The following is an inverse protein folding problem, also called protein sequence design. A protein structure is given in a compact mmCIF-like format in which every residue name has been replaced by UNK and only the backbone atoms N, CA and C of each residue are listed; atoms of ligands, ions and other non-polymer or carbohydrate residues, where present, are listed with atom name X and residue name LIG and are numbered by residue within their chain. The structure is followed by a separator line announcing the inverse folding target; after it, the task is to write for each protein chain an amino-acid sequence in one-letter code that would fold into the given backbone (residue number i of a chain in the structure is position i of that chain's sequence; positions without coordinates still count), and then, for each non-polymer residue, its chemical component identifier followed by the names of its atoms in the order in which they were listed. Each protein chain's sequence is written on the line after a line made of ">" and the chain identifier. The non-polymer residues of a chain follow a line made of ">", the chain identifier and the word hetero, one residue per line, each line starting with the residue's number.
data_IF_279900765456
#
_entry.id   IF_279900765456
#
_cell.length_a   1.000
_cell.length_b   1.000
_cell.length_c   1.000
_cell.angle_alpha   90.00
_cell.angle_beta   90.00
_cell.angle_gamma   90.00
#
_symmetry.space_group_name_H-M   'P 1'
#
loop_
_entity.id
_entity.type
_entity.pdbx_description
1 polymer ?
#
# COMPACT_ATOMS: atom_id res chain seq x y z
N UNK A 1 -8.46 1.84 32.61
CA UNK A 1 -7.75 2.54 33.83
C UNK A 1 -6.23 2.17 33.78
N UNK A 2 -5.84 0.65 33.36
CA UNK A 2 -4.65 0.11 33.53
C UNK A 2 -3.93 0.47 32.37
N UNK A 3 -4.53 0.25 31.38
CA UNK A 3 -4.36 0.40 30.01
C UNK A 3 -3.58 2.11 29.23
N UNK A 4 -4.59 2.83 29.92
CA UNK A 4 -4.76 4.01 29.89
C UNK A 4 -3.10 4.61 30.18
N UNK A 5 -3.23 4.14 32.06
CA UNK A 5 -1.92 4.66 32.60
C UNK A 5 -0.93 4.23 31.45
N UNK A 6 -0.71 2.74 31.34
CA UNK A 6 0.44 2.09 30.55
C UNK A 6 0.53 2.90 29.24
N UNK A 7 -0.01 3.40 28.36
CA UNK A 7 -0.39 4.49 27.13
C UNK A 7 0.49 5.52 27.83
N UNK A 8 -0.01 6.55 28.92
CA UNK A 8 0.13 7.90 28.90
C UNK A 8 1.91 7.61 29.35
N UNK A 9 2.44 6.77 30.28
CA UNK A 9 3.73 6.05 30.24
C UNK A 9 4.87 5.89 29.30
N UNK A 10 4.37 5.05 28.02
CA UNK A 10 5.22 4.92 27.05
C UNK A 10 5.35 6.44 26.06
N UNK A 11 4.01 7.34 26.29
CA UNK A 11 4.01 8.30 25.64
C UNK A 11 5.29 9.35 26.24
N UNK A 12 4.92 9.26 27.38
CA UNK A 12 5.79 10.22 28.03
C UNK A 12 8.02 9.63 28.07
N UNK A 13 8.17 8.41 28.29
CA UNK A 13 9.32 7.80 28.39
C UNK A 13 10.34 7.03 27.12
N UNK A 14 9.10 7.35 26.32
CA UNK A 14 9.38 6.60 24.93
C UNK A 14 9.46 7.17 23.58
N UNK A 15 10.16 7.70 22.76
CA UNK A 15 10.01 8.35 21.58
C UNK A 15 8.80 7.55 20.37
N UNK A 16 8.13 8.21 19.80
CA UNK A 16 7.09 8.01 18.66
C UNK A 16 8.10 7.04 17.72
N UNK A 17 9.37 7.57 17.28
CA UNK A 17 10.38 6.48 16.52
C UNK A 17 10.45 5.36 16.93
N UNK A 18 10.55 4.81 18.50
CA UNK A 18 10.71 3.67 19.09
C UNK A 18 9.41 3.14 19.47
N UNK A 19 8.28 3.53 19.04
CA UNK A 19 7.09 2.98 19.42
C UNK A 19 6.65 2.72 18.08
N UNK A 20 7.07 3.19 16.88
CA UNK A 20 6.74 3.01 15.55
C UNK A 20 7.32 1.95 15.01
N UNK A 21 8.60 1.71 15.56
CA UNK A 21 9.57 0.69 15.20
C UNK A 21 9.32 -0.37 15.50
N UNK A 22 8.48 -0.26 17.37
CA UNK A 22 8.52 -1.54 17.76
C UNK A 22 6.98 -2.22 16.93
N UNK A 23 6.16 -1.55 16.59
CA UNK A 23 4.60 -1.38 16.00
C UNK A 23 5.49 -2.74 14.81
N UNK A 24 6.29 -1.75 13.64
CA UNK A 24 6.72 -2.25 13.00
C UNK A 24 6.90 -3.54 12.72
N UNK A 25 8.01 -3.81 13.68
CA UNK A 25 8.12 -5.38 14.06
C UNK A 25 7.39 -6.45 14.50
N UNK A 26 6.77 -6.19 15.08
CA UNK A 26 5.15 -6.74 15.74
C UNK A 26 4.72 -7.11 14.53
N UNK A 27 4.32 -6.16 13.77
CA UNK A 27 3.19 -6.73 12.90
C UNK A 27 3.67 -7.61 11.94
N UNK A 28 5.21 -7.77 11.69
CA UNK A 28 5.81 -8.57 10.84
C UNK A 28 6.14 -9.70 11.78
N UNK A 29 6.10 -10.41 12.64
CA UNK A 29 6.80 -11.24 13.53
C UNK A 29 5.23 -11.91 13.89
N UNK A 30 4.09 -11.36 14.07
CA UNK A 30 2.82 -11.52 14.41
C UNK A 30 2.05 -12.18 12.99
N UNK A 31 2.76 -11.45 12.03
CA UNK A 31 2.17 -12.13 10.72
C UNK A 31 1.04 -11.34 10.32
N UNK A 32 0.38 -10.17 11.11
CA UNK A 32 -1.21 -9.73 10.87
C UNK A 32 -1.27 -9.83 9.33
N UNK A 33 -0.79 -9.56 8.36
CA UNK A 33 -0.95 -10.02 6.97
C UNK A 33 0.22 -10.92 6.35
N UNK A 34 -0.53 -12.45 6.04
CA UNK A 34 -0.14 -13.22 5.26
C UNK A 34 0.67 -13.34 4.55
N UNK A 35 0.41 -12.00 3.10
CA UNK A 35 0.75 -11.75 2.19
C UNK A 35 2.60 -11.08 2.58
N UNK A 36 3.01 -10.36 3.54
CA UNK A 36 3.85 -10.58 4.00
C UNK A 36 5.14 -10.99 3.71
N UNK A 37 5.16 -12.75 3.69
CA UNK A 37 5.64 -13.59 3.31
C UNK A 37 5.84 -13.76 1.89
N UNK A 38 5.05 -13.35 1.28
CA UNK A 38 5.13 -13.31 -0.32
C UNK A 38 6.34 -12.32 -0.60
N UNK A 39 6.52 -11.49 -0.04
CA UNK A 39 7.84 -10.74 0.24
C UNK A 39 8.57 -11.20 -0.03
N UNK A 40 9.39 -12.33 0.53
CA UNK A 40 10.53 -13.12 1.00
C UNK A 40 10.86 -14.34 -0.03
N UNK A 41 9.86 -14.48 -0.88
CA UNK A 41 10.05 -15.21 -2.07
C UNK A 41 10.34 -14.38 -3.16
N UNK A 42 10.07 -13.25 -3.34
CA UNK A 42 10.99 -12.37 -4.54
C UNK A 42 11.36 -11.23 -4.17
N UNK A 43 12.61 -11.47 -3.03
CA UNK A 43 13.62 -10.79 -2.39
C UNK A 43 15.03 -10.37 -3.64
N UNK A 44 15.36 -8.89 -3.60
CA UNK A 44 16.51 -9.08 -4.80
C UNK A 44 17.13 -7.78 -3.87
N UNK A 45 18.15 -8.18 -3.42
CA UNK A 45 19.14 -6.90 -2.33
C UNK A 45 19.56 -5.84 -3.85
N UNK A 46 19.66 -6.22 -5.35
CA UNK A 46 20.31 -5.66 -5.98
C UNK A 46 19.06 -4.74 -6.88
N UNK A 47 17.80 -4.83 -6.44
CA UNK A 47 17.34 -3.43 -7.66
C UNK A 47 16.28 -3.45 -6.59
N UNK A 48 15.15 -2.30 -6.35
CA UNK A 48 14.95 -1.50 -5.93
C UNK A 48 13.14 -1.92 -5.86
N UNK A 49 11.95 -1.70 -5.24
CA UNK A 49 10.82 -2.11 -5.00
C UNK A 49 10.13 -0.82 -4.62
N UNK A 50 8.59 -0.83 -4.72
CA UNK A 50 7.62 0.13 -4.93
C UNK A 50 6.91 -0.13 -4.32
N UNK A 51 5.88 0.34 -2.98
CA UNK A 51 5.05 0.56 -2.15
C UNK A 51 3.80 1.49 -2.15
N UNK A 52 3.17 1.35 -2.95
CA UNK A 52 1.64 2.12 -3.58
C UNK A 52 1.05 1.74 -2.80
N UNK A 53 0.49 3.13 -1.44
CA UNK A 53 -0.72 2.79 -0.38
C UNK A 53 0.64 2.70 0.88
N UNK A 54 1.31 3.39 1.63
CA UNK A 54 1.76 3.27 2.36
C UNK A 54 1.58 2.67 3.97
N UNK A 55 0.31 3.78 3.83
CA UNK A 55 -0.45 3.81 4.95
C UNK A 55 0.29 4.00 6.37
N UNK A 56 0.61 2.72 7.32
CA UNK A 56 1.49 2.25 8.65
C UNK A 56 2.77 1.93 8.28
N UNK A 57 3.11 1.86 6.67
CA UNK A 57 4.75 1.58 6.91
C UNK A 57 4.85 0.07 7.21
N UNK A 58 4.04 -0.45 7.27
CA UNK A 58 4.10 -2.22 7.50
C UNK A 58 5.26 -2.46 5.91
N UNK A 59 4.79 -2.58 4.79
CA UNK A 59 4.98 -3.08 3.89
C UNK A 59 6.18 -2.08 3.12
N UNK A 60 6.68 -1.65 3.62
CA UNK A 60 7.64 -0.53 2.74
C UNK A 60 8.86 -0.91 3.99
N UNK A 61 8.66 -1.31 5.13
CA UNK A 61 9.32 -1.51 6.18
C UNK A 61 9.88 -3.18 5.95
N UNK A 62 8.84 -3.83 5.72
CA UNK A 62 9.20 -5.64 5.30
C UNK A 62 9.97 -5.42 4.11
N UNK A 63 9.67 -4.62 2.86
CA UNK A 63 11.27 -4.29 1.57
C UNK A 63 11.87 -4.21 2.10
N UNK A 64 12.03 -2.63 2.66
CA UNK A 64 13.51 -2.36 3.21
C UNK A 64 14.44 -3.28 3.91
N UNK A 65 14.13 -4.89 4.16
CA UNK A 65 15.10 -6.01 4.59
C UNK A 65 15.36 -6.52 3.52
N UNK A 66 14.58 -6.42 2.48
CA UNK A 66 14.72 -7.57 1.29
C UNK A 66 15.25 -6.65 -0.10
N UNK A 67 15.19 -5.41 -0.16
CA UNK A 67 15.26 -4.84 -1.58
C UNK A 67 16.15 -3.83 -0.97
N UNK A 68 17.03 -3.44 -2.56
CA UNK A 68 18.20 -2.23 -2.35
C UNK A 68 17.50 -0.74 -2.17
N UNK A 69 16.37 -0.18 -2.96
CA UNK A 69 16.11 0.60 -2.40
C UNK A 69 14.27 0.84 -2.20
N UNK A 70 13.93 1.65 -1.37
CA UNK A 70 12.05 1.37 -1.18
C UNK A 70 11.91 2.30 -1.73
N UNK A 71 10.96 2.88 -2.94
CA UNK A 71 9.97 4.14 -3.49
C UNK A 71 8.47 4.07 -3.11
N UNK A 72 8.10 4.44 -2.03
CA UNK A 72 6.93 4.71 -0.77
C UNK A 72 6.25 5.88 -1.57
N UNK A 73 4.99 5.53 -1.53
CA UNK A 73 4.01 6.50 -2.18
C UNK A 73 2.63 6.45 -1.19
N UNK A 74 2.29 7.87 -0.29
CA UNK A 74 1.60 8.32 0.59
C UNK A 74 0.82 9.58 0.02
N UNK A 75 -0.33 9.92 -0.28
CA UNK A 75 -0.79 10.85 -0.55
C UNK A 75 -1.68 11.59 0.54
N UNK A 76 -1.85 10.68 1.31
CA UNK A 76 -2.62 11.23 2.87
C UNK A 76 -2.10 12.53 3.40
N UNK A 77 -2.48 13.66 3.47
CA UNK A 77 -1.87 15.08 4.11
C UNK A 77 -2.30 14.81 5.53
N UNK A 78 -2.72 13.75 6.24
CA UNK A 78 -3.01 13.84 7.51
C UNK A 78 -1.86 12.34 7.98
N UNK A 79 -1.23 11.55 7.31
CA UNK A 79 -0.59 10.45 8.06
C UNK A 79 1.11 10.98 6.91
N UNK A 80 1.21 11.65 5.99
CA UNK A 80 2.32 11.94 5.02
C UNK A 80 3.18 12.85 6.38
N UNK A 81 2.89 13.76 6.72
CA UNK A 81 3.42 14.03 8.08
C UNK A 81 4.20 13.38 9.00
N UNK A 82 3.65 12.49 9.61
CA UNK A 82 4.00 11.42 10.64
C UNK A 82 5.19 10.42 9.83
N UNK A 83 4.94 9.82 8.70
CA UNK A 83 5.62 9.07 7.89
C UNK A 83 6.77 10.07 7.59
N UNK A 84 6.77 11.25 7.30
CA UNK A 84 7.90 11.54 6.70
C UNK A 84 8.69 11.72 7.98
N UNK A 85 8.46 12.16 8.93
CA UNK A 85 8.93 12.26 10.17
C UNK A 85 9.80 11.43 10.86
N UNK A 86 9.11 10.11 11.30
CA UNK A 86 9.57 9.03 12.27
C UNK A 86 9.96 7.33 11.31
N UNK A 87 8.90 7.39 9.97
CA UNK A 87 8.91 6.07 9.11
C UNK A 87 10.46 6.19 8.60
N UNK A 88 10.77 7.46 7.76
CA UNK A 88 12.19 7.81 6.82
C UNK A 88 13.15 7.39 7.65
N UNK A 89 13.36 8.10 9.09
CA UNK A 89 14.32 7.51 10.24
C UNK A 89 14.34 6.37 10.25
N UNK A 90 13.69 5.21 10.63
CA UNK A 90 13.46 4.22 10.84
C UNK A 90 13.98 2.87 9.47
N UNK A 91 14.00 3.41 8.35
CA UNK A 91 13.74 3.15 7.10
C UNK A 91 15.01 3.65 6.35
N UNK A 92 16.09 3.86 6.55
CA UNK A 92 17.26 4.80 5.85
C UNK A 92 17.29 4.54 4.24
N UNK A 93 17.13 3.39 3.83
CA UNK A 93 16.79 3.08 2.45
C UNK A 93 15.51 2.82 1.88
N UNK A 94 14.60 4.46 2.12
CA UNK A 94 13.64 4.55 1.72
C UNK A 94 13.71 6.07 1.07
N UNK A 95 12.75 6.73 0.08
CA UNK A 95 12.26 7.87 -0.58
C UNK A 95 10.61 7.36 -0.09
N UNK A 96 10.14 8.57 0.56
CA UNK A 96 8.79 8.51 0.78
C UNK A 96 8.08 10.03 -0.19
N UNK A 97 7.36 9.70 -1.19
CA UNK A 97 6.67 10.23 -1.87
C UNK A 97 5.56 11.08 -1.49
N UNK A 98 4.73 12.44 -1.11
CA UNK A 98 4.10 12.78 -1.38
C UNK A 98 2.75 12.59 -2.42
N UNK A 99 3.05 11.64 -2.94
CA UNK A 99 1.45 11.65 -4.25
C UNK A 99 0.88 10.61 -4.18
N UNK A 100 -0.24 10.98 -4.97
CA UNK A 100 -1.15 9.83 -5.25
C UNK A 100 -0.57 9.02 -6.87
N UNK A 101 -0.50 7.88 -6.64
CA UNK A 101 -0.46 7.47 -8.50
C UNK A 101 -1.68 6.77 -9.00
N UNK A 102 -1.53 7.41 -10.42
CA UNK A 102 -2.35 7.04 -11.44
C UNK A 102 -2.01 7.15 -12.77
N UNK A 103 -2.83 7.22 -14.30
CA UNK A 103 -2.29 7.20 -15.47
C UNK A 103 -2.02 8.73 -15.99
N UNK A 104 -2.42 9.77 -15.44
CA UNK A 104 -2.42 11.16 -15.51
C UNK A 104 -1.62 11.78 -14.15
N UNK A 105 -1.00 12.82 -14.87
CA UNK A 105 -0.42 13.73 -14.12
C UNK A 105 -1.28 14.90 -13.49
N UNK A 106 -1.68 14.97 -12.59
CA UNK A 106 -3.08 16.52 -11.97
C UNK A 106 -3.51 16.27 -10.66
N UNK A 107 -3.89 17.44 -10.56
CA UNK A 107 -3.92 17.30 -9.32
C UNK A 107 -5.95 16.99 -9.45
N UNK A 108 -6.13 15.86 -7.86
CA UNK A 108 -7.48 15.37 -7.59
C UNK A 108 -7.72 15.41 -6.31
N UNK A 109 -8.94 15.44 -6.11
CA UNK A 109 -9.52 15.09 -4.43
C UNK A 109 -9.26 13.86 -4.21
N UNK A 110 -8.53 13.91 -2.89
CA UNK A 110 -8.56 12.66 -2.16
C UNK A 110 -9.48 12.61 -0.94
N UNK A 111 -10.36 11.34 -1.15
CA UNK A 111 -11.90 11.39 0.01
C UNK A 111 -11.06 10.24 1.20
N UNK A 112 -11.22 10.95 2.36
CA UNK A 112 -10.82 10.35 3.51
C UNK A 112 -11.80 10.27 4.30
N UNK A 113 -12.39 8.92 4.54
CA UNK A 113 -13.90 8.59 5.24
C UNK A 113 -13.22 8.82 6.85
N UNK A 114 -14.68 9.28 7.55
CA UNK A 114 -14.55 9.35 8.93
C UNK A 114 -15.81 9.15 9.77
N UNK A 115 -15.46 8.51 10.94
CA UNK A 115 -16.76 7.87 11.70
C UNK A 115 -17.45 9.30 12.51
N UNK A 116 -17.29 9.98 12.30
CA UNK A 116 -17.67 11.47 13.07
C UNK A 116 -17.13 11.81 14.36
N UNK A 117 -17.66 12.78 14.97
CA UNK A 117 -16.47 13.29 16.09
C UNK A 117 -17.36 12.38 17.13
N UNK A 118 -16.24 11.61 18.27
CA UNK A 118 -17.14 11.65 19.28
C UNK A 118 -16.43 12.02 20.54
N UNK A 119 -17.04 12.84 21.55
CA UNK A 119 -16.72 13.20 22.60
C UNK A 119 -15.80 12.27 23.39
N UNK A 120 -16.10 11.27 23.58
CA UNK A 120 -14.51 10.27 23.89
C UNK A 120 -13.85 9.43 23.27
N UNK A 121 -13.57 10.19 21.83
CA UNK A 121 -12.61 9.60 20.78
C UNK A 121 -11.33 10.68 20.70
N UNK A 122 -10.25 10.87 21.71
CA UNK A 122 -8.82 11.57 21.74
C UNK A 122 -7.91 10.78 20.65
N UNK A 123 -8.38 9.88 19.92
CA UNK A 123 -7.26 9.66 18.95
C UNK A 123 -7.68 9.46 17.39
N UNK A 124 -6.90 10.40 16.67
CA UNK A 124 -7.13 10.39 15.70
C UNK A 124 -7.01 9.37 14.69
N UNK A 125 -6.85 8.43 14.44
CA UNK A 125 -7.12 7.24 14.06
C UNK A 125 -8.62 6.53 14.21
N UNK A 126 -8.65 6.77 15.44
CA UNK A 126 -10.50 6.31 15.66
C UNK A 126 -11.47 7.24 15.09
N UNK A 127 -10.90 8.74 14.91
CA UNK A 127 -11.96 9.54 14.32
C UNK A 127 -11.85 9.00 12.67
N UNK A 128 -10.38 8.72 12.23
CA UNK A 128 -10.25 8.72 10.62
C UNK A 128 -9.94 7.42 10.19
N UNK A 129 -10.82 6.65 9.01
CA UNK A 129 -10.39 5.75 8.53
C UNK A 129 -9.22 6.00 7.11
N UNK A 130 -8.28 5.83 7.86
CA UNK A 130 -6.96 6.54 6.97
C UNK A 130 -6.68 5.63 5.90
N UNK A 131 -6.66 4.68 6.53
CA UNK A 131 -6.37 3.47 5.25
C UNK A 131 -7.23 3.08 4.33
N UNK A 132 -8.58 3.60 4.43
CA UNK A 132 -9.33 3.55 3.54
C UNK A 132 -9.55 4.89 2.63
N UNK A 133 -8.67 5.80 2.60
CA UNK A 133 -8.61 7.07 1.74
C UNK A 133 -8.46 6.76 0.62
N UNK A 134 -8.83 7.78 -0.76
CA UNK A 134 -8.72 7.29 -2.33
C UNK A 134 -9.19 8.48 -2.90
N UNK A 135 -8.70 7.98 -4.28
CA UNK A 135 -8.87 9.01 -5.52
C UNK A 135 -10.44 8.66 -6.07
N UNK A 136 -10.26 7.41 -5.90
CA UNK A 136 -11.34 6.74 -7.23
C UNK A 136 -13.07 6.98 -6.99
N UNK A 137 -13.64 7.07 -7.71
CA UNK A 137 -14.74 8.10 -7.81
C UNK A 137 -15.90 7.35 -7.59
N UNK A 138 -16.30 6.10 -7.33
CA UNK A 138 -17.09 5.43 -7.05
C UNK A 138 -16.98 4.92 -5.67
N UNK A 139 -16.21 5.29 -5.03
CA UNK A 139 -15.87 4.98 -3.31
C UNK A 139 -17.32 5.41 -2.86
N UNK A 140 -18.34 5.40 -2.48
CA UNK A 140 -19.13 6.65 -2.18
C UNK A 140 -18.91 6.28 0.11
N UNK A 141 -18.71 6.89 0.45
CA UNK A 141 -18.60 7.15 1.74
C UNK A 141 -19.96 7.78 2.51
N UNK A 142 -19.90 7.42 3.27
CA UNK A 142 -21.55 8.22 3.91
C UNK A 142 -20.43 9.65 4.29
N UNK A 143 -19.80 9.94 4.82
CA UNK A 143 -19.12 10.80 5.45
C UNK A 143 -18.00 10.73 5.20
N UNK A 144 -17.14 11.78 4.94
CA UNK A 144 -15.39 11.55 3.94
C UNK A 144 -14.89 13.62 4.27
N UNK A 145 -13.93 13.41 4.16
CA UNK A 145 -13.41 15.16 4.15
C UNK A 145 -12.53 14.87 3.02
N UNK A 146 -12.34 15.87 2.27
CA UNK A 146 -11.95 16.02 0.97
C UNK A 146 -10.23 16.84 0.92
N UNK A 147 -9.01 16.08 0.11
CA UNK A 147 -7.83 16.89 -0.03
C UNK A 147 -7.53 17.15 -1.22
N UNK A 148 -7.15 17.98 -1.37
CA UNK A 148 -6.84 18.05 -2.65
C UNK A 148 -4.97 17.59 -2.57
N UNK A 149 -4.69 16.28 -3.64
CA UNK A 149 -3.58 16.32 -3.24
C UNK A 149 -2.86 16.11 -5.00
N UNK A 150 -1.81 16.21 -5.56
CA UNK A 150 -1.07 16.08 -6.64
C UNK A 150 -1.13 14.12 -7.19
N UNK A 151 -1.77 13.72 -8.59
CA UNK A 151 -1.62 13.10 -8.83
C UNK A 151 -0.28 12.59 -10.13
N UNK A 152 0.92 11.19 -9.74
CA UNK A 152 1.32 11.54 -11.02
C UNK A 152 1.77 9.74 -11.50
N UNK A 153 1.94 9.59 -12.76
CA UNK A 153 2.15 8.48 -13.61
C UNK A 153 3.58 8.36 -12.49
N UNK A 154 3.62 6.64 -12.38
CA UNK A 154 5.06 6.02 -11.79
C UNK A 154 5.92 6.11 -12.59
N UNK A 155 5.78 5.93 -13.89
CA UNK A 155 7.27 6.37 -15.31
C UNK A 155 7.31 7.62 -15.23
N UNK A 156 6.84 8.65 -14.57
CA UNK A 156 7.30 10.32 -14.80
C UNK A 156 8.62 10.37 -13.27
N UNK A 157 7.69 9.58 -12.34
CA UNK A 157 8.41 9.57 -10.82
C UNK A 157 9.56 9.04 -11.18
N UNK A 158 9.79 7.96 -11.15
CA UNK A 158 10.74 6.91 -10.96
C UNK A 158 11.62 6.93 -12.57
N UNK A 159 12.74 6.95 -12.55
CA UNK A 159 13.15 6.78 -13.87
C UNK A 159 14.97 6.24 -13.71
N UNK A 160 15.56 5.65 -14.56
CA UNK A 160 16.65 4.89 -14.60
C UNK A 160 16.57 3.93 -13.26
N UNK A 161 15.75 2.89 -12.50
CA UNK A 161 15.98 2.24 -11.24
C UNK A 161 15.01 0.50 -12.09
N UNK A 162 15.88 0.05 -12.12
CA UNK A 162 15.53 -1.49 -11.81
C UNK A 162 14.54 -1.92 -11.06
N UNK A 163 13.33 -2.12 -11.05
CA UNK A 163 12.38 -2.25 -10.28
C UNK A 163 11.84 -3.93 -10.62
N UNK A 164 12.17 -4.73 -9.78
CA UNK A 164 11.78 -6.05 -9.36
C UNK A 164 10.38 -6.59 -8.94
N UNK A 165 9.83 -5.53 -8.01
CA UNK A 165 8.59 -5.45 -6.65
C UNK A 165 7.60 -4.45 -6.61
N UNK A 166 6.51 -4.33 -6.75
CA UNK A 166 5.78 -3.48 -6.63
C UNK A 166 3.99 -4.18 -5.75
N UNK A 167 3.64 -3.62 -4.45
CA UNK A 167 2.70 -3.35 -4.02
C UNK A 167 2.12 -2.33 -4.15
N UNK A 168 1.12 -2.76 -4.23
CA UNK A 168 -0.35 -1.31 -4.96
C UNK A 168 -2.12 -2.02 -3.97
N UNK A 169 -2.24 -1.09 -3.43
CA UNK A 169 -3.11 -0.78 -2.26
C UNK A 169 -3.46 0.39 -2.16
N UNK A 170 -4.54 1.08 -3.11
CA UNK A 170 -5.16 1.86 -3.19
C UNK A 170 -6.60 2.15 -3.84
N UNK A 171 -7.23 1.34 -2.54
CA UNK A 171 -8.59 1.57 -2.19
C UNK A 171 -9.56 1.84 -3.73
N UNK A 172 -9.29 1.15 -4.57
CA UNK A 172 -10.05 0.81 -6.12
C UNK A 172 -9.17 1.56 -7.30
N UNK A 173 -7.95 2.34 -7.30
CA UNK A 173 -7.40 3.01 -8.12
C UNK A 173 -6.33 1.97 -8.85
N UNK A 174 -5.78 0.96 -8.43
CA UNK A 174 -5.04 -0.08 -8.56
C UNK A 174 -4.62 0.09 -10.02
N UNK A 175 -5.50 -0.32 -10.95
CA UNK A 175 -5.35 -0.30 -12.80
C UNK A 175 -4.87 0.95 -12.78
N UNK A 176 -5.32 2.09 -12.60
CA UNK A 176 -4.63 3.39 -12.76
C UNK A 176 -3.33 3.66 -12.69
N UNK A 177 -2.81 2.89 -11.44
CA UNK A 177 -1.44 2.98 -10.87
C UNK A 177 -0.73 2.33 -11.87
N UNK A 178 -1.27 0.85 -12.48
CA UNK A 178 -0.60 0.09 -13.58
C UNK A 178 -0.36 0.77 -14.97
N UNK A 179 -1.58 1.40 -15.27
CA UNK A 179 -1.60 1.94 -16.27
C UNK A 179 -0.68 3.17 -16.19
N UNK A 180 -0.14 3.85 -15.16
CA UNK A 180 0.41 4.58 -15.03
C UNK A 180 2.20 4.34 -15.17
N UNK A 181 2.26 3.20 -14.77
CA UNK A 181 3.53 2.47 -14.70
C UNK A 181 4.10 1.77 -16.21
N UNK A 182 3.25 1.57 -17.38
CA UNK A 182 3.54 1.05 -18.70
C UNK A 182 4.76 0.51 -19.33
N UNK A 183 6.02 1.43 -18.85
CA UNK A 183 7.17 1.72 -18.90
C UNK A 183 8.00 0.69 -18.50
N UNK A 184 7.62 1.10 -16.69
CA UNK A 184 8.15 0.37 -15.38
C UNK A 184 7.84 -1.07 -15.93
N UNK A 185 6.53 -1.57 -16.37
CA UNK A 185 5.87 -2.84 -16.27
C UNK A 185 6.38 -3.31 -17.12
N UNK A 186 6.53 -2.56 -18.75
CA UNK A 186 7.23 -3.34 -19.51
C UNK A 186 8.43 -3.76 -20.01
N UNK A 187 9.25 -3.15 -19.00
CA UNK A 187 10.83 -2.93 -19.08
C UNK A 187 11.21 -4.05 -18.16
N UNK A 188 10.86 -3.95 -16.83
CA UNK A 188 11.03 -4.71 -15.82
C UNK A 188 11.01 -5.80 -15.50
N UNK A 189 9.09 -6.14 -15.72
CA UNK A 189 8.48 -7.23 -15.05
C UNK A 189 8.83 -7.69 -14.10
N UNK A 190 8.47 -6.52 -13.09
CA UNK A 190 8.56 -6.76 -11.54
C UNK A 190 7.28 -7.49 -11.31
N UNK A 191 7.74 -8.51 -9.84
CA UNK A 191 6.19 -9.00 -9.46
C UNK A 191 5.43 -8.16 -8.98
N UNK A 192 3.61 -8.20 -9.19
CA UNK A 192 2.85 -7.04 -8.58
C UNK A 192 2.40 -7.77 -8.03
N UNK A 193 2.09 -7.58 -6.66
CA UNK A 193 1.24 -7.82 -5.11
C UNK A 193 0.36 -6.91 -5.13
N UNK A 194 -0.94 -7.05 -5.86
CA UNK A 194 -2.41 -6.40 -5.68
C UNK A 194 -3.19 -6.88 -4.65
N UNK A 195 -4.16 -5.66 -4.11
CA UNK A 195 -5.39 -5.63 -3.02
C UNK A 195 -6.47 -5.67 -4.47
N UNK A 196 -7.50 -6.26 -4.81
CA UNK A 196 -8.24 -5.78 -5.82
C UNK A 196 -9.59 -6.34 -5.09
N UNK A 197 -10.39 -5.00 -4.84
CA UNK A 197 -11.93 -5.85 -4.33
C UNK A 197 -12.80 -4.76 -4.80
N UNK A 198 -13.83 -5.63 -5.30
CA UNK A 198 -15.07 -5.18 -5.70
C UNK A 198 -15.83 -4.26 -5.45
N UNK A 199 -16.18 -4.35 -3.74
CA UNK A 199 -16.65 -3.28 -3.28
C UNK A 199 -15.96 -1.46 -3.47
N UNK A 200 -14.84 -1.89 -3.45
CA UNK A 200 -14.40 -0.20 -4.33
C UNK A 200 -14.84 -0.05 -5.79
N UNK A 201 -14.37 -0.91 -6.50
CA UNK A 201 -14.46 -0.18 -7.91
C UNK A 201 -16.14 -0.51 -8.17
N UNK A 202 -16.78 -1.47 -7.94
CA UNK A 202 -18.33 -1.83 -8.33
C UNK A 202 -18.10 -2.57 -9.37
N UNK A 203 -17.16 -3.39 -9.64
CA UNK A 203 -16.66 -3.84 -10.75
C UNK A 203 -16.19 -5.17 -10.69
N UNK A 204 -16.45 -6.58 -10.93
CA UNK A 204 -15.96 -7.68 -10.67
C UNK A 204 -14.57 -8.10 -10.79
N UNK A 205 -13.63 -8.16 -9.85
CA UNK A 205 -12.35 -8.59 -9.27
C UNK A 205 -11.95 -9.20 -10.84
N UNK A 206 -12.65 -10.17 -11.28
CA UNK A 206 -11.63 -10.45 -12.77
C UNK A 206 -11.42 -9.50 -13.58
N UNK A 207 -12.34 -8.43 -13.78
CA UNK A 207 -11.97 -7.61 -15.04
C UNK A 207 -10.34 -6.76 -14.69
N UNK A 208 -10.29 -6.28 -13.35
CA UNK A 208 -9.06 -5.99 -13.15
C UNK A 208 -7.55 -6.96 -13.29
N UNK A 209 -7.95 -7.78 -13.03
CA UNK A 209 -6.90 -9.21 -13.44
C UNK A 209 -6.54 -9.56 -14.94
N UNK A 210 -8.03 -9.01 -15.47
CA UNK A 210 -7.48 -9.67 -17.19
C UNK A 210 -7.38 -8.65 -17.52
N UNK A 211 -7.33 -7.16 -17.28
CA UNK A 211 -6.50 -6.31 -17.56
C UNK A 211 -5.19 -6.23 -17.25
N UNK A 212 -4.41 -6.45 -16.04
CA UNK A 212 -3.21 -6.77 -16.05
C UNK A 212 -2.45 -8.07 -16.65
N UNK A 213 -3.21 -9.14 -16.62
CA UNK A 213 -2.61 -10.33 -17.22
C UNK A 213 -2.39 -9.66 -19.19
N UNK A 214 -2.79 -8.19 -19.67
CA UNK A 214 -2.66 -8.30 -20.83
C UNK A 214 -1.05 -7.72 -20.77
N UNK A 215 -0.55 -7.01 -20.08
CA UNK A 215 0.92 -7.31 -19.86
C UNK A 215 2.42 -8.42 -19.71
N UNK A 216 1.36 -9.59 -20.19
CA UNK A 216 2.41 -10.68 -20.05
C UNK A 216 2.40 -11.46 -18.82
N UNK A 217 1.21 -11.38 -17.38
CA UNK A 217 1.26 -11.80 -16.66
C UNK A 217 0.42 -12.96 -16.00
N UNK A 218 0.71 -14.14 -15.37
CA UNK A 218 0.36 -15.01 -14.63
C UNK A 218 0.03 -14.26 -13.31
N UNK A 219 -1.38 -14.67 -12.92
CA UNK A 219 -1.74 -14.35 -11.77
C UNK A 219 -2.09 -15.79 -10.91
N UNK A 220 -1.49 -15.36 -9.10
CA UNK A 220 -1.71 -16.35 -8.04
C UNK A 220 -1.97 -15.98 -6.83
N UNK A 221 -2.57 -16.52 -6.12
CA UNK A 221 -3.01 -16.38 -4.85
C UNK A 221 -1.95 -16.71 -3.58
N UNK A 222 -2.24 -16.53 -2.14
CA UNK A 222 -1.38 -16.80 -1.07
C UNK A 222 -2.01 -17.69 -0.62
N UNK A 223 -1.84 -19.12 -0.31
CA UNK A 223 -2.41 -19.86 0.71
C UNK A 223 -2.07 -21.32 1.48
N UNK A 224 -2.09 -21.06 2.70
CA UNK A 224 -1.38 -22.24 3.39
C UNK A 224 0.12 -22.13 2.89
N UNK A 225 1.04 -20.88 3.28
CA UNK A 225 2.05 -20.75 2.61
C UNK A 225 2.87 -21.07 1.64
N UNK A 226 1.95 -21.26 0.70
CA UNK A 226 2.15 -21.48 -1.05
C UNK A 226 1.45 -20.24 -1.52
N UNK A 227 2.41 -19.99 -3.10
CA UNK A 227 1.81 -19.39 -3.85
C UNK A 227 0.65 -20.38 -5.13
N UNK A 228 -0.19 -20.09 -5.67
CA UNK A 228 -0.54 -21.05 -6.37
C UNK A 228 -1.52 -20.41 -7.16
N UNK A 229 -1.37 -20.88 -8.22
CA UNK A 229 -1.81 -20.27 -10.14
C UNK A 229 -3.47 -20.41 -9.87
N UNK A 230 -3.92 -19.35 -10.29
CA UNK A 230 -5.62 -18.71 -10.59
C UNK A 230 -5.22 -19.32 -12.07
N UNK A 231 -5.90 -20.60 -12.23
CA UNK A 231 -6.27 -21.12 -13.62
C UNK A 231 -7.61 -21.05 -13.96
N UNK A 232 -8.18 -20.83 -15.47
CA UNK A 232 -9.87 -20.58 -15.43
C UNK A 232 -10.85 -19.64 -14.64
N UNK A 233 -10.56 -19.11 -14.18
CA UNK A 233 -11.13 -17.56 -13.46
C UNK A 233 -11.58 -18.35 -11.83
N UNK A 234 -11.13 -19.47 -11.73
CA UNK A 234 -11.22 -19.90 -10.45
C UNK A 234 -10.52 -19.46 -9.10
N UNK A 235 -11.27 -17.93 -8.95
CA UNK A 235 -10.92 -17.13 -7.81
C UNK A 235 -11.54 -17.27 -6.33
N UNK A 236 -10.70 -17.38 -5.19
CA UNK A 236 -11.30 -17.86 -4.12
C UNK A 236 -11.94 -16.69 -3.34
N UNK A 237 -12.99 -17.23 -3.00
CA UNK A 237 -14.57 -16.03 -2.41
C UNK A 237 -13.96 -14.83 -1.58
N UNK A 238 -12.89 -15.16 -0.94
CA UNK A 238 -12.28 -14.13 0.04
C UNK A 238 -11.27 -13.12 -0.47
N UNK A 239 -10.38 -14.09 -1.25
CA UNK A 239 -9.40 -13.39 -1.66
C UNK A 239 -8.76 -12.17 -2.42
N UNK A 240 -8.32 -10.79 -1.83
CA UNK A 240 -8.03 -10.09 -2.06
C UNK A 240 -6.95 -9.90 -2.87
N UNK A 241 -5.71 -10.05 -2.02
CA UNK A 241 -4.43 -9.83 -2.61
C UNK A 241 -4.13 -10.95 -3.76
N UNK A 242 -3.83 -10.30 -4.84
CA UNK A 242 -3.18 -11.26 -5.92
C UNK A 242 -1.56 -11.15 -6.41
N UNK A 243 -1.14 -12.10 -6.89
CA UNK A 243 0.23 -11.78 -7.14
C UNK A 243 0.34 -11.69 -8.56
N UNK A 244 1.05 -10.99 -9.18
CA UNK A 244 1.01 -11.17 -10.66
C UNK A 244 2.57 -11.34 -11.18
N UNK A 245 2.75 -12.69 -12.13
CA UNK A 245 4.39 -13.29 -12.09
C UNK A 245 4.55 -13.17 -13.35
N UNK A 246 5.40 -12.16 -14.00
CA UNK A 246 5.41 -12.32 -15.60
C UNK A 246 5.87 -13.69 -16.11
N UNK A 247 5.08 -14.33 -17.21
CA UNK A 247 5.36 -15.53 -17.56
C UNK A 247 6.39 -15.70 -18.51
#
# INVERSE_FOLDING_TARGET
>A
MIKDIEYIFKKIFLSEEYLLKKRLKRAIAKNYEKELYIVDHFKDKSKDAIDVGVYRGVYSYKLSKEFNQIHSFEPNPLLYPYLNRYLTKIIPNMTLYNYALSNKNELTNLKIPYRGKSIFKNNFEEIYKLGCATIHETNNFEKFNNYEVECKKLDDVIKDKEISFIKIDVEGHELSVIEGANNIINKYKPTLLVEIEEKHTKKPVLNTINKIKKFGYKVYFFKNNQIKEIIEHNIPDEERNFIFISS
#
